data_IF_396434034303
#
_entry.id   IF_396434034303
#
_cell.length_a   1.000
_cell.length_b   1.000
_cell.length_c   1.000
_cell.angle_alpha   90.00
_cell.angle_beta   90.00
_cell.angle_gamma   90.00
#
_symmetry.space_group_name_H-M   'P 1'
#
loop_
_entity.id
_entity.type
_entity.pdbx_description
1 polymer ?
#
# COMPACT_ATOMS: atom_id res chain seq x y z
N UNK A 1 -0.03 10.33 5.99
CA UNK A 1 -1.00 10.55 5.12
C UNK A 1 -0.82 8.75 4.46
N UNK A 2 -1.79 8.39 3.66
CA UNK A 2 -1.67 6.98 2.57
C UNK A 2 -2.35 7.44 1.42
N UNK A 3 -1.58 7.67 0.19
CA UNK A 3 -1.94 7.19 -1.21
C UNK A 3 -1.91 6.40 -1.81
N UNK A 4 -2.86 6.11 -2.06
CA UNK A 4 -3.08 4.90 -3.02
C UNK A 4 -2.67 4.46 -4.23
N UNK A 5 -2.01 4.09 -4.96
CA UNK A 5 -1.62 3.92 -6.36
C UNK A 5 -2.13 2.84 -6.99
N UNK A 6 -2.98 2.46 -7.83
CA UNK A 6 -3.82 0.75 -8.27
C UNK A 6 -2.82 0.84 -10.01
N UNK A 7 -2.50 0.22 -10.11
CA UNK A 7 -1.74 -0.44 -11.41
C UNK A 7 -2.56 -1.27 -12.05
N UNK A 8 -3.29 -1.05 -12.97
CA UNK A 8 -4.53 -1.97 -13.49
C UNK A 8 -3.50 -2.13 -15.23
N UNK A 9 -3.54 -3.67 -14.85
CA UNK A 9 -2.54 -3.96 -16.32
C UNK A 9 -3.77 -4.88 -17.00
N UNK A 10 -3.93 -3.97 -18.69
CA UNK A 10 -5.19 -3.78 -19.16
C UNK A 10 -4.91 -4.78 -20.57
N UNK A 11 -4.73 -6.12 -19.84
CA UNK A 11 -4.81 -6.94 -20.81
C UNK A 11 -5.39 -8.78 -20.63
N UNK A 12 -6.48 -8.52 -19.41
CA UNK A 12 -6.98 -9.79 -18.78
C UNK A 12 -9.02 -9.39 -18.94
N UNK A 13 -9.40 -10.22 -19.12
CA UNK A 13 -11.05 -10.20 -19.13
C UNK A 13 -11.81 -9.82 -17.77
N UNK A 14 -10.81 -9.89 -16.58
CA UNK A 14 -11.12 -9.84 -15.46
C UNK A 14 -9.59 -9.35 -14.34
N UNK A 15 -9.46 -8.20 -14.68
CA UNK A 15 -7.58 -7.93 -14.64
C UNK A 15 -7.33 -7.81 -13.05
N UNK A 16 -6.43 -9.01 -12.94
CA UNK A 16 -6.13 -8.58 -11.63
C UNK A 16 -5.41 -7.57 -11.21
N UNK A 17 -5.50 -6.62 -10.48
CA UNK A 17 -4.88 -5.49 -10.05
C UNK A 17 -3.77 -5.54 -8.61
N UNK A 18 -2.60 -5.01 -9.22
CA UNK A 18 -1.71 -4.92 -8.44
C UNK A 18 -1.80 -3.77 -7.91
N UNK A 19 -2.47 -3.30 -6.49
CA UNK A 19 -1.99 -2.37 -5.92
C UNK A 19 -1.29 -2.23 -5.12
N UNK A 20 -0.21 -1.43 -4.97
CA UNK A 20 1.01 -0.53 -4.38
C UNK A 20 0.36 0.41 -3.31
N UNK A 21 0.80 0.55 -2.42
CA UNK A 21 0.05 1.93 -1.53
C UNK A 21 1.72 2.73 -1.22
N UNK A 22 1.44 3.89 -1.54
CA UNK A 22 2.48 4.69 -0.72
C UNK A 22 1.98 5.41 0.69
N UNK A 23 3.48 5.29 1.36
CA UNK A 23 3.70 5.51 2.81
C UNK A 23 4.27 6.56 2.79
N UNK A 24 3.66 8.14 2.97
CA UNK A 24 5.03 9.18 3.59
C UNK A 24 5.31 8.91 5.07
N UNK A 25 6.33 8.91 5.69
CA UNK A 25 6.58 8.81 6.73
C UNK A 25 6.07 9.82 8.12
N UNK A 26 4.70 9.94 8.43
CA UNK A 26 4.93 10.91 9.38
C UNK A 26 4.47 10.44 11.13
N UNK A 27 4.67 11.22 12.04
CA UNK A 27 4.45 10.44 13.55
C UNK A 27 5.36 9.30 13.89
N UNK A 28 6.84 9.27 13.50
CA UNK A 28 7.57 8.63 13.98
C UNK A 28 7.20 7.49 13.26
N UNK A 29 6.29 7.15 12.11
CA UNK A 29 5.90 5.56 11.26
C UNK A 29 5.36 4.73 11.93
N UNK A 30 4.71 5.28 13.57
CA UNK A 30 4.26 4.57 13.70
C UNK A 30 2.69 3.59 13.14
N UNK A 31 1.78 4.54 12.55
CA UNK A 31 0.43 4.29 11.52
C UNK A 31 1.13 3.14 10.06
N UNK A 32 2.82 3.42 10.02
CA UNK A 32 3.21 2.65 8.82
C UNK A 32 3.33 0.89 9.64
N UNK A 33 4.03 0.79 10.86
CA UNK A 33 4.43 -0.15 11.29
C UNK A 33 3.43 -0.92 12.03
N UNK A 34 2.40 -0.31 12.25
CA UNK A 34 0.60 -0.85 12.37
C UNK A 34 0.63 -1.62 11.28
N UNK A 35 0.37 -1.15 9.97
CA UNK A 35 -0.18 -1.63 8.69
C UNK A 35 0.69 -2.26 7.87
N UNK A 36 2.15 -2.79 8.45
CA UNK A 36 3.28 -3.17 7.23
C UNK A 36 3.26 -4.87 8.02
N UNK A 37 3.85 -5.93 7.69
CA UNK A 37 4.03 -7.52 7.95
C UNK A 37 5.44 -7.06 8.39
N UNK A 38 5.92 -6.30 8.25
CA UNK A 38 7.25 -6.51 8.74
C UNK A 38 7.81 -4.68 9.69
N UNK A 39 8.97 -4.65 10.41
CA UNK A 39 9.55 -3.68 10.81
C UNK A 39 10.17 -2.88 10.25
N UNK A 40 9.84 -1.34 10.60
CA UNK A 40 10.96 0.08 9.90
C UNK A 40 11.33 0.32 10.63
N UNK A 41 12.14 1.10 10.49
CA UNK A 41 13.03 2.33 11.44
C UNK A 41 12.42 3.47 10.21
N UNK A 42 11.68 4.45 11.44
CA UNK A 42 11.27 5.56 10.32
C UNK A 42 11.98 6.40 10.06
N UNK A 43 12.97 6.73 10.31
CA UNK A 43 14.36 7.26 10.61
C UNK A 43 15.02 7.13 9.04
N UNK A 44 14.41 5.93 8.52
CA UNK A 44 15.08 5.55 6.89
C UNK A 44 14.80 6.43 6.14
N UNK A 45 13.16 7.09 6.31
CA UNK A 45 12.56 7.57 5.18
C UNK A 45 11.50 9.18 5.09
N UNK A 46 11.85 8.89 6.52
CA UNK A 46 11.07 10.38 7.17
C UNK A 46 12.04 11.22 6.01
N UNK A 47 10.98 12.21 5.21
CA UNK A 47 11.39 13.72 4.65
C UNK A 47 12.22 13.57 3.51
N UNK A 48 12.82 12.12 3.27
CA UNK A 48 13.88 11.66 2.21
C UNK A 48 13.01 10.59 1.03
N UNK A 49 12.21 10.19 1.82
CA UNK A 49 11.96 9.14 0.65
C UNK A 49 10.49 8.25 1.16
N UNK A 50 9.62 7.81 0.08
CA UNK A 50 8.72 7.37 0.59
C UNK A 50 8.95 5.69 0.64
N UNK A 51 7.61 4.94 1.21
CA UNK A 51 8.05 3.79 1.35
C UNK A 51 6.50 3.12 0.38
N UNK A 52 7.13 2.56 -0.83
CA UNK A 52 5.99 2.05 -1.52
C UNK A 52 6.00 0.33 -1.81
N UNK A 53 4.76 -0.04 -1.06
CA UNK A 53 4.68 -1.68 -0.69
C UNK A 53 3.90 -2.21 -1.69
N UNK A 54 3.95 -3.61 -2.42
CA UNK A 54 2.57 -4.31 -2.61
C UNK A 54 2.03 -4.67 -1.54
N UNK A 55 0.81 -5.10 -1.58
CA UNK A 55 -0.17 -5.47 -0.67
C UNK A 55 0.15 -6.68 -0.21
N UNK A 56 0.77 -7.69 -0.40
CA UNK A 56 1.04 -9.28 -0.22
C UNK A 56 2.18 -8.57 1.71
N UNK A 57 2.74 -7.38 1.31
CA UNK A 57 3.61 -7.04 2.43
C UNK A 57 2.71 -6.43 3.43
N UNK A 58 1.45 -6.05 3.47
CA UNK A 58 0.53 -5.49 4.11
C UNK A 58 -0.39 -6.52 5.27
N UNK A 59 -1.02 -6.09 6.23
CA UNK A 59 -2.11 -6.20 7.19
C UNK A 59 -3.29 -6.45 7.01
N UNK A 60 -3.58 -5.26 6.16
CA UNK A 60 -5.03 -5.42 5.90
C UNK A 60 -5.75 -6.69 4.41
N UNK A 61 -6.90 -6.94 5.06
CA UNK A 61 -7.03 -8.16 4.20
C UNK A 61 -7.29 -7.58 2.10
N UNK A 62 -7.28 -8.14 0.91
CA UNK A 62 -7.46 -7.58 0.12
C UNK A 62 -8.99 -7.31 -0.34
N UNK A 63 -9.60 -7.97 0.33
CA UNK A 63 -10.87 -8.47 -0.66
C UNK A 63 -11.78 -7.28 -0.13
N UNK A 64 -11.64 -6.27 0.47
CA UNK A 64 -12.31 -5.03 0.33
C UNK A 64 -11.91 -3.94 -0.57
N UNK A 65 -10.92 -4.13 -0.69
CA UNK A 65 -10.11 -3.11 -1.97
C UNK A 65 -10.35 -3.72 -3.54
N UNK A 66 -10.51 -5.43 -3.39
CA UNK A 66 -10.79 -6.11 -4.52
C UNK A 66 -12.29 -5.50 -4.80
N UNK A 67 -13.43 -5.37 -3.81
CA UNK A 67 -14.46 -4.93 -4.10
C UNK A 67 -14.76 -3.38 -4.80
N UNK A 68 -13.86 -2.56 -4.36
CA UNK A 68 -13.88 -1.01 -4.47
C UNK A 68 -13.21 -1.31 -5.89
N UNK A 69 -12.37 -1.84 -6.20
CA UNK A 69 -11.46 -2.14 -7.90
C UNK A 69 -12.73 -2.46 -8.42
N UNK A 70 -13.62 -3.61 -8.49
CA UNK A 70 -14.34 -4.45 -9.45
C UNK A 70 -15.77 -3.59 -9.62
N UNK A 71 -16.46 -3.18 -8.16
CA UNK A 71 -17.32 -2.82 -8.57
C UNK A 71 -17.86 -0.94 -8.15
N UNK A 72 -16.35 -0.83 -8.27
CA UNK A 72 -16.92 0.91 -7.94
C UNK A 72 -16.88 2.06 -7.02
#
# INVERSE_FOLDING_TARGET
MIDYYGITFDHDTDPEVLQINIFEIEDGGIYVNESISFEIDPADYAGKKVLALPRCCQKRKGSTDRMRVNDG
#
